data_IF_674475601509
#
_entry.id   IF_674475601509
#
_cell.length_a   1.000
_cell.length_b   1.000
_cell.length_c   1.000
_cell.angle_alpha   90.00
_cell.angle_beta   90.00
_cell.angle_gamma   90.00
#
_symmetry.space_group_name_H-M   'P 1'
#
loop_
_entity.id
_entity.type
_entity.pdbx_description
1 polymer ?
#
# COMPACT_ATOMS: atom_id res chain seq x y z
N UNK A 1 8.31 31.82 -5.71
CA UNK A 1 8.88 30.01 -6.31
C UNK A 1 8.14 29.64 -5.80
N UNK A 2 6.89 29.65 -6.28
CA UNK A 2 5.95 28.28 -6.25
C UNK A 2 5.23 27.62 -7.44
N UNK A 3 6.31 27.32 -8.44
CA UNK A 3 5.83 26.81 -9.46
C UNK A 3 5.84 24.77 -9.53
N UNK A 4 4.78 24.52 -9.01
CA UNK A 4 4.68 22.82 -8.85
C UNK A 4 4.92 22.33 -10.17
N UNK A 5 6.03 22.14 -10.85
CA UNK A 5 5.95 21.35 -12.19
C UNK A 5 4.76 19.95 -12.11
N UNK A 6 4.79 19.87 -13.22
CA UNK A 6 3.76 18.50 -13.53
C UNK A 6 4.55 17.22 -12.68
N UNK A 7 5.94 17.15 -13.20
CA UNK A 7 6.46 15.85 -12.74
C UNK A 7 6.64 15.86 -11.06
N UNK A 8 6.79 17.09 -10.47
CA UNK A 8 5.82 17.25 -8.62
C UNK A 8 4.72 16.45 -8.73
N UNK A 9 4.03 17.13 -8.92
CA UNK A 9 2.57 16.28 -8.58
C UNK A 9 2.31 14.98 -9.15
N UNK A 10 2.86 13.89 -10.21
CA UNK A 10 3.13 12.96 -10.39
C UNK A 10 4.07 12.41 -9.02
N UNK A 11 4.97 12.27 -8.43
CA UNK A 11 5.53 11.92 -7.29
C UNK A 11 5.04 12.38 -6.02
N UNK A 12 4.01 13.58 -6.21
CA UNK A 12 2.71 13.64 -4.77
C UNK A 12 1.98 12.40 -5.00
N UNK A 13 1.57 12.48 -6.26
CA UNK A 13 0.10 11.84 -6.28
C UNK A 13 0.92 10.11 -6.12
N UNK A 14 2.24 9.82 -6.35
CA UNK A 14 2.61 8.07 -6.31
C UNK A 14 3.01 8.47 -5.19
N UNK A 15 3.42 9.13 -4.10
CA UNK A 15 3.21 8.81 -2.79
C UNK A 15 1.93 8.67 -1.56
N UNK A 16 1.06 9.55 -2.35
CA UNK A 16 -0.12 9.08 -1.74
C UNK A 16 -1.04 8.35 -2.23
N UNK A 17 -0.86 7.54 -3.06
CA UNK A 17 -1.29 6.35 -3.73
C UNK A 17 -0.78 5.32 -2.74
N UNK A 18 0.34 4.91 -2.57
CA UNK A 18 1.21 3.90 -1.58
C UNK A 18 0.64 3.90 -0.62
N UNK A 19 0.38 5.38 -0.05
CA UNK A 19 -0.02 5.22 1.40
C UNK A 19 -1.39 5.19 2.10
N UNK A 20 -2.44 5.49 0.77
CA UNK A 20 -3.94 5.11 1.07
C UNK A 20 -4.29 4.10 0.59
N UNK A 21 -4.09 2.64 1.24
CA UNK A 21 -3.90 1.55 1.00
C UNK A 21 -5.15 0.61 1.31
N UNK A 22 -6.80 0.75 0.87
CA UNK A 22 -7.97 0.51 1.46
C UNK A 22 -8.11 -0.93 1.41
N UNK A 23 -7.59 -2.07 0.59
CA UNK A 23 -7.12 -3.34 1.03
C UNK A 23 -6.88 -4.07 2.65
N UNK A 24 -5.27 -3.03 2.78
CA UNK A 24 -5.20 -2.98 4.17
C UNK A 24 -6.30 -2.71 5.34
N UNK A 25 -6.53 -1.44 4.97
CA UNK A 25 -8.00 -0.86 5.75
C UNK A 25 -9.17 -1.76 6.45
N UNK A 26 -9.57 -2.63 5.29
CA UNK A 26 -10.30 -3.70 5.42
C UNK A 26 -9.91 -4.95 6.15
N UNK A 27 -8.80 -5.43 5.59
CA UNK A 27 -7.86 -6.36 6.19
C UNK A 27 -8.07 -5.85 8.06
N UNK A 28 -7.65 -4.73 8.30
CA UNK A 28 -7.94 -4.31 9.78
C UNK A 28 -8.19 -5.47 10.77
N UNK A 29 -9.72 -5.07 9.87
CA UNK A 29 -11.19 -5.38 10.48
C UNK A 29 -11.16 -7.18 10.55
N UNK A 30 -9.88 -7.67 10.19
CA UNK A 30 -10.28 -9.37 10.06
C UNK A 30 -8.66 -9.52 11.16
N UNK A 31 -8.22 -8.83 11.13
CA UNK A 31 -6.94 -8.39 12.13
C UNK A 31 -7.17 -8.43 13.50
N UNK A 32 -8.22 -7.78 13.56
CA UNK A 32 -9.39 -7.04 15.63
C UNK A 32 -9.59 -8.54 15.43
N UNK A 33 -10.44 -9.58 14.63
CA UNK A 33 -11.65 -10.28 14.44
C UNK A 33 -10.42 -11.53 15.16
N UNK A 34 -9.33 -11.84 14.39
CA UNK A 34 -8.20 -13.15 14.78
C UNK A 34 -7.82 -12.71 16.53
N UNK A 35 -7.30 -11.65 15.84
CA UNK A 35 -6.69 -11.40 17.71
C UNK A 35 -8.02 -11.06 18.93
N UNK A 36 -9.30 -11.43 18.70
CA UNK A 36 -10.16 -10.90 19.41
C UNK A 36 -10.53 -10.30 20.39
N UNK A 37 -10.14 -9.23 19.80
CA UNK A 37 -10.30 -7.88 20.09
C UNK A 37 -11.55 -7.52 20.16
N UNK A 38 -12.22 -7.05 21.50
CA UNK A 38 -14.10 -6.65 21.59
C UNK A 38 -13.40 -4.76 21.77
N UNK A 39 -14.81 -4.30 22.12
CA UNK A 39 -15.48 -3.14 22.58
C UNK A 39 -14.29 -2.66 23.40
N UNK A 40 -14.15 -3.28 24.27
CA UNK A 40 -13.23 -2.76 25.72
C UNK A 40 -11.88 -2.59 24.77
N UNK A 41 -11.25 -3.01 24.09
CA UNK A 41 -9.68 -2.90 23.52
C UNK A 41 -10.00 -1.75 22.47
N UNK A 42 -10.96 -1.27 22.11
CA UNK A 42 -11.02 -0.06 20.99
C UNK A 42 -9.77 0.94 20.87
N UNK A 43 -9.75 1.26 22.57
CA UNK A 43 -8.79 2.40 22.72
C UNK A 43 -7.23 2.06 22.59
N UNK A 44 -7.22 0.69 23.04
CA UNK A 44 -6.02 -0.10 22.56
C UNK A 44 -5.86 -0.19 20.72
N UNK A 45 -6.58 -0.73 20.14
CA UNK A 45 -6.70 -0.75 18.65
C UNK A 45 -6.34 0.60 18.31
N UNK A 46 -7.01 1.96 18.34
CA UNK A 46 -6.70 2.88 18.35
C UNK A 46 -5.24 3.38 18.64
N UNK A 47 -5.05 3.14 19.88
CA UNK A 47 -3.47 3.79 20.13
C UNK A 47 -2.36 2.96 19.39
N UNK A 48 -2.39 1.24 19.27
CA UNK A 48 -1.38 0.75 18.30
C UNK A 48 -1.88 1.51 16.53
N UNK A 49 -3.18 1.66 16.46
CA UNK A 49 -3.30 2.53 14.53
C UNK A 49 -2.38 4.06 14.92
N UNK A 50 -2.51 4.66 15.70
CA UNK A 50 -1.87 5.81 15.73
C UNK A 50 -0.06 5.43 15.44
N UNK A 51 0.45 5.10 16.62
CA UNK A 51 1.54 4.63 16.52
C UNK A 51 2.29 4.28 15.21
N UNK A 52 1.49 3.76 15.02
CA UNK A 52 1.89 2.70 13.33
C UNK A 52 2.10 3.86 12.25
N UNK A 53 1.13 4.90 12.17
CA UNK A 53 1.35 6.12 10.89
C UNK A 53 1.85 6.65 11.60
N UNK A 54 2.34 7.16 12.76
CA UNK A 54 3.43 7.79 13.65
C UNK A 54 4.96 7.74 13.11
N UNK A 55 5.34 6.43 13.21
CA UNK A 55 5.73 5.41 12.64
C UNK A 55 6.48 5.75 11.26
N UNK A 56 5.75 5.07 10.68
CA UNK A 56 5.93 5.03 9.16
C UNK A 56 5.72 6.14 8.38
N UNK A 57 5.42 7.67 9.25
CA UNK A 57 5.43 8.65 8.30
C UNK A 57 6.77 9.41 9.06
N UNK A 58 7.43 9.31 10.28
CA UNK A 58 8.89 9.38 10.91
C UNK A 58 9.57 9.05 9.45
N UNK A 59 9.71 7.61 9.74
CA UNK A 59 10.88 6.68 8.58
C UNK A 59 10.76 7.19 7.23
N UNK A 60 9.60 7.73 6.67
CA UNK A 60 9.30 8.05 5.34
C UNK A 60 9.97 9.46 5.44
N UNK A 61 9.47 10.51 6.02
CA UNK A 61 10.20 11.93 6.34
C UNK A 61 11.81 11.34 6.36
N UNK A 62 12.08 10.60 7.15
CA UNK A 62 13.77 10.93 7.20
C UNK A 62 14.19 9.92 5.83
N UNK A 63 13.70 9.43 5.49
CA UNK A 63 14.01 8.68 3.98
C UNK A 63 13.81 10.04 2.82
N UNK A 64 12.95 10.40 2.92
CA UNK A 64 13.15 11.83 2.23
C UNK A 64 14.24 13.16 2.44
N UNK A 65 14.18 13.14 4.05
CA UNK A 65 15.26 14.35 4.28
C UNK A 65 16.90 13.80 4.10
N UNK A 66 17.05 12.56 3.80
CA UNK A 66 18.27 12.07 3.78
C UNK A 66 18.46 12.09 2.55
N UNK A 67 18.02 11.64 1.89
CA UNK A 67 18.18 11.66 0.07
C UNK A 67 17.95 13.45 -0.35
N UNK A 68 17.44 14.21 0.28
CA UNK A 68 18.17 15.63 0.00
C UNK A 68 19.36 16.03 0.51
N UNK A 69 19.69 15.82 1.56
CA UNK A 69 20.73 16.20 2.26
C UNK A 69 22.11 15.36 1.73
N UNK A 70 21.58 14.14 0.98
CA UNK A 70 23.05 13.26 0.46
C UNK A 70 22.80 13.19 -0.80
N UNK A 71 22.13 13.05 -1.49
CA UNK A 71 21.71 13.12 -2.78
C UNK A 71 21.55 14.13 -3.88
N UNK A 72 20.86 15.16 -3.30
CA UNK A 72 20.61 16.30 -4.08
C UNK A 72 21.84 17.48 -4.37
N UNK A 73 22.65 17.46 -3.09
CA UNK A 73 23.97 18.54 -3.69
C UNK A 73 24.85 17.94 -4.31
N UNK A 74 25.09 16.35 -4.97
CA UNK A 74 25.43 16.28 -5.42
C UNK A 74 25.45 16.02 -6.74
N UNK A 75 23.90 16.33 -7.12
CA UNK A 75 22.99 16.23 -8.41
C UNK A 75 23.24 14.69 -8.82
N UNK A 76 23.16 13.79 -7.85
CA UNK A 76 22.74 12.59 -8.12
C UNK A 76 21.06 12.45 -8.52
N UNK A 77 20.38 12.21 -9.74
CA UNK A 77 19.12 12.16 -10.04
C UNK A 77 19.09 10.39 -9.85
N UNK A 78 18.01 10.04 -9.07
CA UNK A 78 17.84 8.55 -8.90
C UNK A 78 16.79 7.84 -9.56
N UNK A 79 17.38 7.23 -10.52
CA UNK A 79 16.23 6.26 -11.30
C UNK A 79 16.67 4.86 -10.94
N UNK A 80 17.22 4.05 -9.89
CA UNK A 80 16.85 3.02 -9.60
C UNK A 80 16.76 2.74 -7.66
N UNK A 81 16.26 1.71 -7.02
CA UNK A 81 16.49 1.32 -5.87
C UNK A 81 17.63 1.43 -5.08
N UNK A 82 18.95 1.05 -6.29
CA UNK A 82 20.65 1.05 -6.06
C UNK A 82 21.02 2.39 -6.24
N UNK A 83 20.59 3.18 -6.78
CA UNK A 83 20.93 4.60 -6.72
C UNK A 83 20.14 5.59 -5.45
N UNK A 84 19.28 4.64 -4.85
CA UNK A 84 19.08 5.25 -3.00
C UNK A 84 19.91 5.07 -1.98
N UNK A 85 20.53 3.82 -2.61
CA UNK A 85 21.80 3.34 -1.53
C UNK A 85 22.50 4.23 -1.05
N UNK A 86 22.67 5.01 -1.99
CA UNK A 86 23.99 6.76 -1.90
C UNK A 86 23.79 7.26 -0.41
N UNK A 87 22.28 7.72 0.13
CA UNK A 87 22.33 8.43 0.90
C UNK A 87 23.18 7.72 1.92
N UNK A 88 22.82 6.58 2.46
CA UNK A 88 23.44 5.86 2.97
C UNK A 88 25.11 6.11 3.19
N UNK A 89 25.61 6.33 2.31
CA UNK A 89 27.29 6.02 2.55
C UNK A 89 28.18 6.91 3.37
N UNK A 90 27.57 8.39 4.02
CA UNK A 90 27.90 9.46 5.06
C UNK A 90 27.95 8.32 6.07
N UNK A 91 26.75 6.81 6.38
CA UNK A 91 26.67 6.07 7.62
C UNK A 91 27.87 4.90 7.58
N UNK A 92 27.73 4.60 6.79
CA UNK A 92 28.27 3.23 6.20
C UNK A 92 29.37 2.98 5.45
N UNK A 93 29.63 4.08 4.50
CA UNK A 93 30.84 4.07 3.56
C UNK A 93 30.63 3.00 2.41
N UNK A 94 31.64 1.88 2.57
CA UNK A 94 31.69 1.23 1.22
C UNK A 94 30.82 0.03 1.23
N UNK A 95 30.29 -0.18 2.40
CA UNK A 95 28.75 -1.31 2.65
C UNK A 95 27.55 -1.09 2.82
N UNK A 96 27.47 0.38 1.75
CA UNK A 96 26.16 0.83 1.95
C UNK A 96 25.17 0.33 1.05
N UNK A 97 26.04 -0.46 -0.30
CA UNK A 97 25.01 -0.82 -1.05
C UNK A 97 24.66 -2.51 -0.32
N UNK A 98 25.68 -2.82 0.66
CA UNK A 98 25.09 -4.35 0.96
C UNK A 98 24.22 -4.60 2.11
N UNK A 99 24.08 -3.41 2.71
CA UNK A 99 23.11 -3.26 4.08
C UNK A 99 21.83 -2.59 3.36
N UNK A 100 21.84 -1.92 2.12
CA UNK A 100 20.67 -1.33 1.67
C UNK A 100 20.05 -2.77 0.86
N UNK A 101 20.89 -3.35 0.05
CA UNK A 101 20.00 -4.25 -0.35
C UNK A 101 19.60 -5.47 0.20
N UNK A 102 20.43 -6.00 1.72
CA UNK A 102 19.48 -6.70 2.72
C UNK A 102 18.35 -6.21 3.37
N UNK A 103 18.60 -4.84 3.51
CA UNK A 103 17.30 -4.09 4.02
C UNK A 103 15.86 -3.76 3.04
N UNK A 104 16.09 -3.76 1.93
CA UNK A 104 15.27 -3.59 0.70
C UNK A 104 15.04 -4.63 0.15
N UNK A 105 15.73 -6.30 0.67
CA UNK A 105 15.51 -7.66 0.65
C UNK A 105 14.15 -7.61 1.48
N UNK A 106 14.57 -7.64 2.57
CA UNK A 106 13.89 -7.83 3.98
C UNK A 106 12.56 -7.08 3.63
N UNK A 107 12.12 -6.02 3.52
CA UNK A 107 11.10 -5.37 3.54
C UNK A 107 10.63 -5.81 2.03
N UNK A 108 11.23 -6.09 0.83
CA UNK A 108 10.04 -6.80 -0.01
C UNK A 108 9.27 -8.36 0.35
N UNK A 109 10.42 -8.66 1.02
CA UNK A 109 9.70 -9.87 1.46
C UNK A 109 8.65 -10.20 2.33
N UNK A 110 8.86 -8.71 3.30
CA UNK A 110 7.58 -8.87 4.43
C UNK A 110 6.55 -8.43 3.46
N UNK A 111 6.88 -7.77 2.18
CA UNK A 111 5.08 -6.62 2.02
C UNK A 111 4.56 -8.26 1.06
N UNK A 112 5.44 -9.10 0.38
CA UNK A 112 5.35 -9.88 -0.31
C UNK A 112 3.93 -10.67 0.49
N UNK A 113 4.86 -11.26 1.82
CA UNK A 113 3.95 -12.15 2.50
C UNK A 113 3.12 -11.55 3.31
N UNK A 114 2.97 -10.27 3.34
CA UNK A 114 1.24 -9.26 4.28
C UNK A 114 0.75 -9.46 2.95
N UNK A 115 0.79 -9.28 2.15
CA UNK A 115 -0.19 -8.66 0.51
C UNK A 115 -0.98 -10.47 0.09
N UNK A 116 0.11 -10.75 -0.15
CA UNK A 116 -0.27 -12.68 -0.39
C UNK A 116 -1.09 -13.19 0.88
N UNK A 117 -1.00 -13.21 1.94
CA UNK A 117 -2.09 -13.09 3.19
C UNK A 117 -3.49 -12.42 3.21
N UNK A 118 -3.14 -11.29 3.03
CA UNK A 118 -4.35 -10.76 2.76
C UNK A 118 -5.04 -10.81 1.62
N UNK A 119 -4.86 -11.23 0.27
CA UNK A 119 -5.10 -11.82 -0.65
C UNK A 119 -5.44 -13.02 -0.85
N UNK A 120 -4.94 -13.78 -0.27
CA UNK A 120 -5.76 -15.21 0.15
C UNK A 120 -6.75 -15.28 1.13
N UNK A 121 -6.83 -14.49 2.13
CA UNK A 121 -7.62 -14.39 3.27
C UNK A 121 -9.32 -13.84 2.50
N UNK A 122 -9.29 -12.84 2.39
CA UNK A 122 -9.89 -12.06 1.33
C UNK A 122 -10.60 -12.58 -0.03
N UNK A 123 -9.93 -13.68 -0.44
CA UNK A 123 -10.50 -14.62 -1.48
C UNK A 123 -11.62 -15.77 -0.88
N UNK A 124 -10.52 -16.10 0.05
CA UNK A 124 -11.44 -17.50 1.04
C UNK A 124 -12.83 -16.60 1.12
N UNK A 125 -12.59 -15.65 2.09
CA UNK A 125 -14.10 -15.36 2.46
C UNK A 125 -15.46 -14.59 2.00
N UNK A 126 -14.62 -14.40 0.50
CA UNK A 126 -15.64 -13.67 -0.76
C UNK A 126 -16.03 -15.20 -1.08
N UNK A 127 -15.98 -16.35 -1.63
CA UNK A 127 -15.90 -17.66 -1.57
C UNK A 127 -17.02 -18.10 -0.62
N UNK A 128 -17.16 -17.60 0.80
CA UNK A 128 -17.46 -18.33 1.90
C UNK A 128 -17.01 -19.63 2.22
N UNK A 129 -15.79 -20.11 2.33
CA UNK A 129 -14.45 -21.18 2.61
C UNK A 129 -13.47 -21.01 3.40
N UNK A 130 -13.83 -19.63 4.23
CA UNK A 130 -13.10 -19.35 5.63
C UNK A 130 -12.69 -17.90 5.37
N UNK A 131 -12.57 -17.30 7.05
CA UNK A 131 -12.31 -15.78 7.14
C UNK A 131 -11.13 -15.89 8.09
N UNK A 132 -10.58 -16.70 8.94
CA UNK A 132 -9.03 -16.45 9.76
C UNK A 132 -7.77 -17.11 8.80
N UNK A 133 -6.54 -16.23 9.27
CA UNK A 133 -5.50 -16.41 8.24
C UNK A 133 -5.57 -17.67 8.59
N UNK A 134 -5.68 -18.50 9.78
CA UNK A 134 -5.04 -19.79 10.44
C UNK A 134 -5.95 -21.32 9.67
N UNK A 135 -7.05 -20.51 8.89
CA UNK A 135 -8.26 -21.75 8.34
C UNK A 135 -7.43 -22.50 7.10
N UNK A 136 -7.85 -23.32 6.70
CA UNK A 136 -7.01 -24.11 5.73
C UNK A 136 -7.03 -23.36 4.06
N UNK A 137 -8.33 -23.10 3.94
CA UNK A 137 -8.37 -22.32 2.80
C UNK A 137 -7.90 -21.42 2.52
N UNK A 138 -7.65 -20.10 3.56
CA UNK A 138 -7.08 -19.00 3.37
C UNK A 138 -5.60 -19.24 3.32
N UNK A 139 -4.83 -20.27 3.77
CA UNK A 139 -3.78 -20.63 3.42
C UNK A 139 -3.15 -21.64 1.88
N UNK A 140 -4.21 -22.12 2.08
CA UNK A 140 -4.04 -22.69 0.30
C UNK A 140 -3.99 -21.47 -0.71
N UNK A 141 -5.33 -20.34 -0.59
CA UNK A 141 -5.25 -19.47 -1.81
C UNK A 141 -3.78 -18.53 -1.44
N UNK A 142 -3.39 -18.38 -0.26
CA UNK A 142 -2.26 -17.67 -0.19
C UNK A 142 -1.07 -18.26 -0.36
N UNK A 143 -0.91 -19.51 -0.81
CA UNK A 143 -0.03 -20.46 -1.00
C UNK A 143 0.06 -20.37 -2.84
N UNK A 144 -1.02 -20.24 -3.01
CA UNK A 144 -1.44 -20.22 -4.69
C UNK A 144 -1.03 -18.75 -4.83
N UNK A 145 -1.32 -17.86 -4.36
CA UNK A 145 -1.06 -16.31 -4.25
C UNK A 145 0.65 -15.89 -5.14
N UNK A 146 1.48 -16.94 -3.98
CA UNK A 146 2.56 -16.87 -3.14
C UNK A 146 3.55 -17.53 -4.51
N UNK A 147 2.82 -19.06 -4.95
CA UNK A 147 3.34 -19.56 -5.87
C UNK A 147 3.00 -18.57 -6.94
N UNK A 148 2.21 -18.51 -8.03
CA UNK A 148 1.91 -17.48 -8.89
C UNK A 148 2.89 -16.17 -8.81
N UNK A 149 3.19 -15.49 -8.17
CA UNK A 149 3.69 -14.30 -7.94
C UNK A 149 5.21 -15.00 -8.07
N UNK A 150 5.56 -15.78 -7.85
CA UNK A 150 7.23 -17.11 -7.68
C UNK A 150 7.19 -17.08 -9.57
N UNK A 151 6.08 -17.70 -10.09
CA UNK A 151 6.00 -18.37 -11.38
C UNK A 151 5.89 -16.93 -12.24
N UNK A 152 5.46 -15.96 -12.21
CA UNK A 152 5.43 -14.50 -13.14
C UNK A 152 6.81 -14.28 -12.89
N UNK A 153 7.63 -14.10 -11.33
CA UNK A 153 8.96 -13.60 -10.99
C UNK A 153 10.18 -14.17 -11.71
N UNK A 154 9.62 -15.95 -12.03
CA UNK A 154 10.78 -16.62 -12.37
C UNK A 154 11.07 -16.29 -14.58
N UNK A 155 9.39 -16.93 -14.83
CA UNK A 155 9.35 -16.84 -16.02
C UNK A 155 8.74 -15.89 -16.97
N UNK A 156 8.57 -14.18 -16.11
CA UNK A 156 8.12 -13.16 -16.93
C UNK A 156 9.62 -12.46 -17.18
N UNK A 157 10.34 -12.62 -18.48
CA UNK A 157 11.29 -11.69 -19.35
C UNK A 157 11.11 -10.94 -19.99
N UNK A 158 9.52 -10.13 -19.66
CA UNK A 158 8.81 -9.61 -20.09
C UNK A 158 9.58 -8.17 -19.78
N UNK A 159 9.30 -6.57 -20.23
CA UNK A 159 9.46 -5.89 -19.54
C UNK A 159 8.74 -5.16 -18.01
N UNK A 160 9.48 -5.46 -17.50
CA UNK A 160 8.87 -5.20 -15.77
C UNK A 160 7.71 -4.04 -15.74
N UNK A 161 7.79 -2.92 -16.34
CA UNK A 161 7.09 -1.76 -16.70
C UNK A 161 5.55 -2.49 -17.31
N UNK A 162 5.40 -3.36 -17.92
CA UNK A 162 3.90 -3.99 -18.27
C UNK A 162 2.91 -4.61 -17.29
N UNK A 163 4.36 -5.99 -16.54
CA UNK A 163 3.99 -6.53 -15.27
C UNK A 163 2.97 -5.57 -14.41
N UNK A 164 3.57 -4.30 -13.99
CA UNK A 164 3.14 -3.46 -13.43
C UNK A 164 1.94 -2.38 -13.74
N UNK A 165 2.09 -2.18 -15.10
CA UNK A 165 0.53 -1.46 -15.29
C UNK A 165 -0.16 -2.49 -15.59
N UNK A 166 -0.13 -3.97 -15.73
CA UNK A 166 -1.42 -4.60 -15.28
C UNK A 166 -2.02 -4.83 -13.91
N UNK A 167 -0.81 -5.21 -12.99
CA UNK A 167 -1.49 -5.01 -11.48
C UNK A 167 -2.13 -3.78 -11.29
N UNK A 168 -1.11 -2.52 -11.82
CA UNK A 168 -2.74 -1.26 -11.60
C UNK A 168 -3.84 -1.22 -12.14
N UNK A 169 -3.93 -1.60 -13.61
CA UNK A 169 -5.00 -1.92 -13.94
C UNK A 169 -6.31 -2.76 -13.03
N UNK A 170 -5.64 -3.66 -12.43
CA UNK A 170 -6.60 -4.71 -11.44
C UNK A 170 -7.30 -3.31 -10.35
N UNK A 171 -6.42 -2.43 -10.28
CA UNK A 171 -6.29 -1.67 -8.96
C UNK A 171 -7.48 -0.77 -9.61
N UNK A 172 -7.39 -0.52 -10.30
CA UNK A 172 -8.36 0.71 -10.72
C UNK A 172 -9.85 0.12 -10.60
N UNK A 173 -10.20 -1.10 -10.61
CA UNK A 173 -11.28 -1.21 -10.55
C UNK A 173 -11.62 -1.96 -8.95
N UNK A 174 -10.74 -2.30 -8.19
CA UNK A 174 -11.05 -3.19 -7.08
C UNK A 174 -10.84 -1.84 -5.56
N UNK A 175 -10.17 -0.98 -6.31
CA UNK A 175 -10.05 0.19 -4.91
C UNK A 175 -11.62 1.18 -4.34
N UNK A 176 -11.72 1.71 -6.02
CA UNK A 176 -13.33 2.44 -5.58
C UNK A 176 -14.36 1.30 -4.90
N UNK A 177 -14.57 0.21 -5.96
CA UNK A 177 -15.51 -0.94 -4.87
C UNK A 177 -15.18 -1.22 -3.45
N UNK A 178 -13.97 -1.14 -3.55
CA UNK A 178 -14.03 -1.63 -2.09
C UNK A 178 -13.71 -0.03 -1.09
N UNK A 179 -13.40 1.10 -1.72
CA UNK A 179 -14.20 1.93 -1.08
C UNK A 179 -15.50 2.32 -0.59
N UNK A 180 -16.60 2.31 -1.65
CA UNK A 180 -17.92 2.24 -1.53
C UNK A 180 -18.48 1.09 -0.55
N UNK A 181 -18.06 0.01 -0.59
CA UNK A 181 -18.49 -1.27 0.35
C UNK A 181 -18.17 -0.57 1.56
N UNK A 182 -16.86 -0.20 1.97
CA UNK A 182 -16.46 0.41 3.34
C UNK A 182 -17.29 1.75 3.54
N UNK A 183 -17.37 2.76 2.73
CA UNK A 183 -18.58 4.02 3.28
C UNK A 183 -19.99 3.27 3.04
N UNK A 184 -20.71 2.35 2.70
CA UNK A 184 -21.59 1.89 3.11
C UNK A 184 -21.81 1.34 4.22
N UNK A 185 -20.80 0.64 4.71
CA UNK A 185 -20.62 -0.66 6.03
C UNK A 185 -20.51 0.38 7.56
N UNK A 186 -20.12 1.41 7.30
CA UNK A 186 -19.66 2.74 8.29
C UNK A 186 -20.59 3.48 8.24
N UNK A 187 -21.57 3.13 7.50
CA UNK A 187 -23.41 4.42 7.86
C UNK A 187 -24.45 3.22 8.08
N UNK A 188 -23.80 2.16 8.09
CA UNK A 188 -25.11 0.90 8.38
C UNK A 188 -25.66 1.10 9.71
N UNK A 189 -26.28 2.05 10.23
CA UNK A 189 -27.10 1.78 11.79
C UNK A 189 -27.25 -0.04 12.12
N UNK A 190 -27.93 -0.83 11.18
CA UNK A 190 -27.49 -2.39 11.88
C UNK A 190 -26.44 -2.54 11.99
N UNK A 191 -25.28 -2.59 11.43
CA UNK A 191 -24.59 -2.93 11.81
C UNK A 191 -23.37 -2.34 12.39
N UNK A 192 -23.10 -1.33 12.59
CA UNK A 192 -22.20 0.00 13.30
C UNK A 192 -23.38 0.53 14.65
N UNK A 193 -24.30 0.05 14.95
CA UNK A 193 -25.24 0.85 15.64
C UNK A 193 -24.93 2.08 16.18
N UNK A 194 -24.17 2.25 17.51
CA UNK A 194 -23.99 3.71 18.14
C UNK A 194 -22.44 4.19 17.73
N UNK A 195 -21.52 3.30 17.17
CA UNK A 195 -20.73 3.69 16.59
C UNK A 195 -20.59 3.84 15.09
N UNK A 196 -21.56 4.59 14.47
CA UNK A 196 -21.99 4.26 12.99
C UNK A 196 -20.94 5.95 12.70
N UNK A 197 -20.77 6.74 11.71
CA UNK A 197 -19.42 7.55 11.29
C UNK A 197 -20.71 8.31 11.57
N UNK A 198 -19.99 9.50 12.35
CA UNK A 198 -20.65 10.63 12.97
C UNK A 198 -20.52 11.88 11.47
N UNK A 199 -21.05 13.18 11.15
CA UNK A 199 -21.19 14.06 10.12
C UNK A 199 -19.75 14.51 9.63
N UNK A 200 -18.62 14.69 10.77
CA UNK A 200 -17.43 14.86 10.54
C UNK A 200 -16.53 14.00 9.67
N UNK A 201 -16.78 12.13 10.01
CA UNK A 201 -16.31 11.41 9.51
C UNK A 201 -16.45 11.19 8.40
N UNK A 202 -18.05 11.60 8.10
CA UNK A 202 -18.27 11.18 6.81
C UNK A 202 -17.65 12.11 5.72
N UNK A 203 -17.39 13.68 6.26
CA UNK A 203 -16.88 14.46 5.34
C UNK A 203 -15.84 13.99 5.08
N UNK A 204 -14.87 13.48 5.72
CA UNK A 204 -13.65 13.04 5.76
C UNK A 204 -13.39 11.68 4.90
N UNK A 205 -14.40 10.71 5.38
CA UNK A 205 -14.52 9.48 4.00
C UNK A 205 -15.01 10.09 2.89
N UNK A 206 -15.99 11.37 2.70
CA UNK A 206 -15.98 11.82 1.14
C UNK A 206 -14.90 11.94 0.46
N UNK A 207 -14.41 13.08 1.55
CA UNK A 207 -13.27 13.71 1.06
C UNK A 207 -12.04 12.23 0.13
N UNK A 208 -11.77 11.30 1.24
CA UNK A 208 -10.55 9.94 0.88
C UNK A 208 -11.19 9.66 0.00
N UNK A 209 -12.83 9.27 0.03
CA UNK A 209 -12.83 8.81 -1.68
C UNK A 209 -12.87 9.60 -2.81
N UNK A 210 -12.98 10.63 -3.05
CA UNK A 210 -13.13 11.64 -3.73
C UNK A 210 -11.65 11.50 -4.25
N UNK A 211 -10.26 11.60 -3.49
CA UNK A 211 -9.22 11.83 -3.74
C UNK A 211 -8.74 10.32 -4.07
N UNK A 212 -9.26 8.71 -3.59
CA UNK A 212 -8.90 8.25 -4.27
C UNK A 212 -9.14 7.98 -5.39
N UNK A 213 -10.54 7.79 -6.00
CA UNK A 213 -11.18 8.48 -7.41
C UNK A 213 -9.76 9.00 -8.17
N UNK A 214 -9.73 10.29 -7.67
CA UNK A 214 -8.82 10.91 -8.91
C UNK A 214 -7.75 10.52 -8.70
N UNK A 215 -6.78 9.57 -7.58
CA UNK A 215 -5.57 8.84 -8.38
C UNK A 215 -6.16 7.73 -8.90
N UNK A 216 -6.87 7.13 -8.74
CA UNK A 216 -7.30 5.89 -9.53
C UNK A 216 -7.30 6.41 -11.40
N UNK A 217 -8.60 7.93 -11.20
CA UNK A 217 -8.18 8.37 -12.81
C UNK A 217 -6.87 8.63 -13.22
N UNK A 218 -5.82 9.58 -12.62
CA UNK A 218 -5.15 9.81 -13.18
C UNK A 218 -3.92 8.72 -13.01
N UNK A 219 -4.10 7.56 -12.24
CA UNK A 219 -3.04 6.35 -13.07
C UNK A 219 -3.36 5.38 -13.73
N UNK A 220 -5.20 5.62 -13.91
CA UNK A 220 -5.75 5.30 -15.53
C UNK A 220 -5.33 6.12 -16.69
N UNK A 221 -4.99 7.43 -16.72
CA UNK A 221 -5.04 8.41 -17.35
C UNK A 221 -3.07 7.90 -18.10
N UNK A 222 -2.17 7.89 -17.41
CA UNK A 222 -0.87 7.61 -16.78
C UNK A 222 -0.58 5.64 -17.72
N UNK A 223 -1.99 5.09 -17.52
CA UNK A 223 -1.68 3.68 -18.38
C UNK A 223 -2.14 3.66 -19.23
N UNK A 224 -2.86 4.29 -19.99
CA UNK A 224 -3.37 5.04 -21.62
C UNK A 224 -1.91 5.41 -22.18
N UNK A 225 -1.63 6.58 -21.45
CA UNK A 225 -0.09 6.97 -22.26
C UNK A 225 0.67 5.94 -22.29
N UNK A 226 1.20 5.52 -21.62
CA UNK A 226 2.01 4.41 -21.51
C UNK A 226 2.19 3.04 -22.44
N UNK A 227 0.83 2.53 -22.61
CA UNK A 227 0.36 1.94 -23.87
C UNK A 227 0.36 2.44 -25.02
N UNK A 228 0.22 3.72 -25.30
CA UNK A 228 0.19 4.34 -26.77
C UNK A 228 1.41 5.12 -26.83
N UNK A 229 2.65 4.53 -26.03
CA UNK A 229 4.00 5.05 -26.33
C UNK A 229 4.63 3.93 -26.56
N UNK A 230 4.14 2.67 -27.13
CA UNK A 230 4.66 1.67 -27.73
C UNK A 230 4.05 1.04 -28.45
#
# INVERSE_FOLDING_TARGET
PLSVSIQQFDVIAALVATTFVLHCAIYQSYLVQDKKWKLVNMKKSLNDTYMGIILLSLISSLIILTSAAALHPKGIVVNSAADMALQLEALFGSYTKIIFSVGLCAAAFSSLMVNSIMGGGLLADGLGLGRSMNEKMPRIFTSIILLLGMVIAVFFRGNIIYALIMAQASSIFAVPLIATGLFLVLNNKKIMGKYRNKTGQNIIAVFGFVLICILVFYMYHKLITSISAI
#
